data_IF_561923850599
#
_entry.id   IF_561923850599
#
_cell.length_a   1.000
_cell.length_b   1.000
_cell.length_c   1.000
_cell.angle_alpha   90.00
_cell.angle_beta   90.00
_cell.angle_gamma   90.00
#
_symmetry.space_group_name_H-M   'P 1'
#
loop_
_entity.id
_entity.type
_entity.pdbx_description
1 polymer ?
#
# COMPACT_ATOMS: atom_id res chain seq x y z
N UNK A 1 24.57 10.68 -1.54
CA UNK A 1 22.86 10.95 -1.65
C UNK A 1 22.33 10.75 -0.47
N UNK A 2 21.18 11.76 -0.41
CA UNK A 2 20.60 12.05 0.77
C UNK A 2 19.60 10.60 0.84
N UNK A 3 19.80 10.43 2.39
CA UNK A 3 18.80 9.33 2.70
C UNK A 3 17.68 9.52 2.80
N UNK A 4 16.47 8.56 2.39
CA UNK A 4 14.86 8.33 2.64
C UNK A 4 14.39 7.83 3.57
N UNK A 5 14.80 6.61 3.36
CA UNK A 5 14.56 6.27 4.63
C UNK A 5 15.35 5.16 5.13
N UNK A 6 15.54 4.49 6.52
CA UNK A 6 16.16 3.37 7.09
C UNK A 6 15.58 2.09 7.47
N UNK A 7 15.50 1.03 6.59
CA UNK A 7 15.08 0.02 7.16
C UNK A 7 15.66 -1.66 7.70
N UNK A 8 15.64 -1.54 8.80
CA UNK A 8 16.38 -2.89 9.55
C UNK A 8 17.68 -2.81 9.07
N UNK A 9 18.53 -1.41 8.78
CA UNK A 9 19.92 -1.28 8.13
C UNK A 9 20.30 -1.09 6.83
N UNK A 10 19.32 -1.35 6.59
CA UNK A 10 18.96 -1.15 4.93
C UNK A 10 18.86 0.80 4.62
N UNK A 11 19.25 1.18 3.90
CA UNK A 11 19.38 2.89 3.66
C UNK A 11 19.20 2.90 2.31
N UNK A 12 18.11 3.54 1.84
CA UNK A 12 17.13 3.92 0.41
C UNK A 12 17.16 5.54 0.49
N UNK A 13 17.51 5.91 -0.52
CA UNK A 13 17.89 6.92 -0.92
C UNK A 13 16.89 7.88 -2.09
N UNK A 14 16.65 9.09 -1.79
CA UNK A 14 15.65 9.60 -2.31
C UNK A 14 15.52 9.30 -3.73
N UNK A 15 16.40 9.11 -4.47
CA UNK A 15 16.10 8.63 -5.93
C UNK A 15 16.39 7.60 -5.90
N UNK A 16 16.42 6.44 -5.00
CA UNK A 16 15.58 4.79 -5.10
C UNK A 16 14.65 4.90 -4.99
N UNK A 17 13.70 5.46 -4.03
CA UNK A 17 12.21 5.78 -3.23
C UNK A 17 11.36 6.43 -4.90
N UNK A 18 11.84 7.11 -5.20
CA UNK A 18 11.09 8.16 -6.17
C UNK A 18 10.89 6.97 -7.46
N UNK A 19 12.11 6.44 -8.05
CA UNK A 19 12.42 5.09 -8.99
C UNK A 19 11.24 3.95 -8.45
N UNK A 20 11.55 3.40 -6.80
CA UNK A 20 9.98 2.66 -7.03
C UNK A 20 8.81 2.80 -6.74
N UNK A 21 8.65 3.98 -6.61
CA UNK A 21 7.26 4.74 -6.71
C UNK A 21 7.04 4.99 -8.45
N UNK A 22 7.37 5.28 -8.75
CA UNK A 22 7.49 5.20 -10.24
C UNK A 22 6.84 3.78 -11.01
N UNK A 23 7.70 2.84 -10.46
CA UNK A 23 7.38 1.22 -10.67
C UNK A 23 6.54 0.77 -10.22
N UNK A 24 6.21 1.24 -8.96
CA UNK A 24 4.80 0.89 -8.26
C UNK A 24 3.65 1.38 -9.33
N UNK A 25 3.73 2.49 -9.54
CA UNK A 25 2.79 3.26 -9.91
C UNK A 25 2.10 2.76 -11.40
N UNK A 26 3.40 2.60 -12.50
CA UNK A 26 3.47 1.92 -13.59
C UNK A 26 2.50 0.25 -12.78
N UNK A 27 3.00 -0.12 -12.64
CA UNK A 27 2.13 -1.56 -12.11
C UNK A 27 0.75 -1.27 -11.89
N UNK A 28 0.18 -0.82 -10.72
CA UNK A 28 -0.95 0.18 -10.64
C UNK A 28 -2.06 0.22 -11.85
N UNK A 29 -1.44 0.79 -12.36
CA UNK A 29 -1.94 1.28 -13.71
C UNK A 29 -1.93 -0.25 -14.57
N UNK A 30 -1.03 -0.89 -14.37
CA UNK A 30 -1.47 -1.92 -16.00
C UNK A 30 -2.41 -3.01 -15.22
N UNK A 31 -2.52 -3.20 -14.18
CA UNK A 31 -3.85 -3.59 -13.37
C UNK A 31 -5.33 -2.51 -13.44
N UNK A 32 -5.42 -1.71 -14.32
CA UNK A 32 -6.41 -0.79 -14.46
C UNK A 32 -7.02 -0.06 -13.38
N UNK A 33 -5.88 0.04 -12.31
CA UNK A 33 -6.22 1.42 -11.38
C UNK A 33 -6.33 2.45 -12.33
N UNK A 34 -6.96 3.64 -11.91
CA UNK A 34 -7.52 4.57 -12.06
C UNK A 34 -7.94 5.82 -10.87
N UNK A 35 -7.80 7.48 -11.07
CA UNK A 35 -8.07 8.06 -10.51
C UNK A 35 -9.39 8.09 -9.75
N UNK A 36 -9.33 7.67 -8.42
CA UNK A 36 -10.88 7.66 -7.54
C UNK A 36 -10.54 6.07 -6.88
N UNK A 37 -9.69 5.36 -7.68
CA UNK A 37 -10.31 3.94 -6.66
C UNK A 37 -9.56 3.89 -5.54
N UNK A 38 -10.24 3.08 -5.04
CA UNK A 38 -9.44 2.57 -3.71
C UNK A 38 -8.43 1.14 -3.43
N UNK A 39 -7.58 0.99 -3.28
CA UNK A 39 -6.55 0.12 -3.26
C UNK A 39 -6.12 -0.15 -1.54
N UNK A 40 -6.19 -0.97 -1.27
CA UNK A 40 -6.13 -1.30 0.20
C UNK A 40 -4.88 -2.02 0.04
N UNK A 41 -4.04 -1.18 1.23
CA UNK A 41 -2.69 -1.54 1.91
C UNK A 41 -3.35 -2.55 3.06
N UNK A 42 -2.70 -3.41 3.37
CA UNK A 42 -3.02 -4.37 4.80
C UNK A 42 -1.45 -4.88 5.06
N UNK A 43 -0.70 -3.50 5.83
CA UNK A 43 0.85 -4.09 6.12
C UNK A 43 1.28 -3.17 7.30
N UNK A 44 2.04 -3.72 7.60
CA UNK A 44 3.07 -2.40 8.58
C UNK A 44 4.13 -1.73 8.15
N UNK A 45 5.00 -1.15 8.57
CA UNK A 45 5.63 -0.04 7.62
C UNK A 45 6.84 -0.38 7.19
N UNK A 46 6.84 -0.70 5.66
CA UNK A 46 8.11 -1.50 4.95
C UNK A 46 8.05 -0.13 3.84
N UNK A 47 9.55 -0.47 3.42
CA UNK A 47 9.79 0.72 2.47
C UNK A 47 8.81 0.15 1.34
N UNK A 48 8.22 -1.27 0.95
CA UNK A 48 7.65 -1.13 -0.34
C UNK A 48 5.67 -1.06 -0.31
N UNK A 49 5.62 -0.69 1.06
CA UNK A 49 4.07 -0.04 1.72
C UNK A 49 3.83 1.18 1.17
N UNK A 50 4.94 2.34 2.03
CA UNK A 50 5.33 3.37 1.28
C UNK A 50 5.89 3.89 -0.23
N UNK A 51 6.25 3.07 -0.89
CA UNK A 51 6.41 2.60 -2.09
C UNK A 51 4.73 3.13 -3.05
N UNK A 52 4.27 1.68 -2.35
CA UNK A 52 2.06 1.64 -2.61
C UNK A 52 1.72 2.87 -2.16
N UNK A 53 1.78 3.23 -1.19
CA UNK A 53 1.07 4.88 -0.64
C UNK A 53 1.21 5.68 -1.54
N UNK A 54 2.41 6.26 -1.75
CA UNK A 54 2.86 6.83 -2.72
C UNK A 54 2.75 7.01 -3.81
N UNK A 55 2.66 5.80 -4.43
CA UNK A 55 2.27 5.68 -6.59
C UNK A 55 0.71 5.35 -6.46
N UNK A 56 -0.19 4.93 -4.99
CA UNK A 56 -1.24 5.54 -5.18
C UNK A 56 -1.56 6.85 -5.28
N UNK A 57 -1.12 7.39 -4.38
CA UNK A 57 -1.26 8.87 -4.71
C UNK A 57 -0.83 9.50 -5.82
N UNK A 58 0.06 9.48 -6.21
CA UNK A 58 0.57 9.59 -7.65
C UNK A 58 -0.25 9.70 -8.71
N UNK A 59 -0.73 8.56 -8.89
CA UNK A 59 -1.59 8.43 -10.02
C UNK A 59 -3.04 8.88 -9.50
N UNK A 60 -3.33 8.95 -8.46
CA UNK A 60 -4.63 9.93 -8.00
C UNK A 60 -5.33 9.10 -7.51
N UNK A 61 -4.82 7.31 -7.29
CA UNK A 61 -6.26 6.81 -6.57
C UNK A 61 -6.22 7.23 -4.47
N UNK A 62 -6.44 6.27 -4.29
CA UNK A 62 -7.02 6.65 -2.62
C UNK A 62 -6.38 4.89 -1.96
N UNK A 63 -5.58 5.56 -0.82
CA UNK A 63 -4.97 4.25 -0.27
C UNK A 63 -6.04 3.67 0.63
N UNK A 64 -6.80 3.25 0.84
CA UNK A 64 -7.43 1.97 1.80
C UNK A 64 -6.73 1.62 2.71
N UNK A 65 -5.78 2.49 3.89
CA UNK A 65 -4.90 1.85 5.26
C UNK A 65 -5.93 0.48 6.29
N UNK A 66 -5.57 -0.56 5.75
CA UNK A 66 -6.12 -0.96 7.34
C UNK A 66 -5.10 -1.66 8.06
N UNK A 67 -5.43 -1.93 8.94
CA UNK A 67 -4.25 -2.55 10.07
C UNK A 67 -4.52 -3.85 9.74
N UNK A 68 -3.23 -4.77 9.66
CA UNK A 68 -2.77 -6.30 10.01
C UNK A 68 -3.75 -6.96 11.26
N UNK A 69 -3.84 -6.26 12.20
CA UNK A 69 -4.24 -6.79 13.93
C UNK A 69 -5.93 -6.75 13.18
N UNK A 70 -6.51 -6.63 12.24
CA UNK A 70 -7.84 -6.47 12.58
C UNK A 70 -8.36 -8.66 11.78
N UNK A 71 -9.84 -8.66 12.46
CA UNK A 71 -10.33 -10.15 12.16
C UNK A 71 -10.56 -9.90 10.62
N UNK A 72 -10.55 -11.05 10.00
CA UNK A 72 -11.18 -11.48 8.62
C UNK A 72 -12.08 -10.70 7.83
N UNK A 73 -13.23 -11.12 9.20
CA UNK A 73 -14.69 -10.18 9.21
C UNK A 73 -14.22 -8.76 8.92
N UNK A 74 -13.86 -8.27 9.70
CA UNK A 74 -13.87 -6.59 9.87
C UNK A 74 -12.75 -6.46 8.31
N UNK A 75 -11.42 -7.23 7.95
CA UNK A 75 -10.62 -6.58 6.79
C UNK A 75 -11.81 -6.75 5.92
N UNK A 76 -12.14 -7.81 5.98
CA UNK A 76 -13.61 -8.12 4.24
C UNK A 76 -14.72 -6.98 4.54
N UNK A 77 -15.00 -6.35 5.33
CA UNK A 77 -16.41 -5.70 5.51
C UNK A 77 -15.43 -3.94 5.28
N UNK A 78 -14.23 -3.85 5.31
CA UNK A 78 -13.58 -2.37 5.07
C UNK A 78 -13.13 -2.22 3.52
N UNK A 79 -12.84 -3.54 2.95
CA UNK A 79 -12.49 -3.91 1.21
C UNK A 79 -13.94 -3.38 0.98
N UNK A 80 -14.95 -4.24 1.46
CA UNK A 80 -16.39 -3.93 0.72
C UNK A 80 -16.89 -2.69 0.54
N UNK A 81 -16.69 -1.95 1.76
CA UNK A 81 -16.94 -0.39 2.29
C UNK A 81 -16.33 0.35 1.33
N UNK A 82 -15.03 0.17 0.41
CA UNK A 82 -14.31 1.04 -0.38
C UNK A 82 -14.37 0.30 -1.99
N UNK A 83 -15.13 -0.72 -2.22
CA UNK A 83 -14.99 -1.52 -3.46
C UNK A 83 -13.32 -1.70 -3.88
N UNK A 84 -12.24 -2.02 -3.00
CA UNK A 84 -11.21 -1.86 -3.18
C UNK A 84 -11.14 -3.66 -3.87
N UNK A 85 -10.74 -3.37 -5.12
CA UNK A 85 -10.33 -4.61 -6.39
C UNK A 85 -9.05 -5.20 -5.77
N UNK A 86 -8.08 -4.28 -5.51
CA UNK A 86 -6.88 -4.36 -5.85
C UNK A 86 -6.07 -4.43 -3.80
N UNK A 87 -5.71 -5.31 -4.00
CA UNK A 87 -5.02 -5.95 -2.55
C UNK A 87 -3.60 -5.93 -2.20
N UNK A 88 -2.93 -4.85 -1.24
CA UNK A 88 -1.35 -5.29 -0.98
C UNK A 88 -1.39 -5.90 -0.05
N UNK A 89 -0.90 -6.68 0.52
CA UNK A 89 -0.88 -7.44 1.53
C UNK A 89 0.20 -8.12 2.20
N UNK A 90 0.84 -7.57 3.18
CA UNK A 90 2.03 -7.89 3.48
C UNK A 90 1.98 -9.67 4.16
N UNK A 91 2.98 -10.16 3.43
CA UNK A 91 3.25 -11.91 2.93
C UNK A 91 2.98 -12.63 4.59
N UNK A 92 3.89 -11.73 6.28
CA UNK A 92 3.67 -12.23 7.09
C UNK A 92 1.70 -12.53 7.17
N UNK A 93 1.07 -11.84 7.36
CA UNK A 93 -0.28 -11.62 7.52
C UNK A 93 -1.15 -12.33 6.63
N UNK A 94 -0.54 -12.43 5.07
CA UNK A 94 -1.57 -13.34 4.38
C UNK A 94 -2.05 -14.47 5.04
N UNK A 95 -1.67 -15.76 5.66
CA UNK A 95 -2.43 -16.82 6.20
C UNK A 95 -3.15 -16.46 7.11
N UNK A 96 -3.56 -15.49 7.75
CA UNK A 96 -4.90 -15.19 8.64
C UNK A 96 -5.66 -14.42 7.62
N UNK A 97 -5.50 -14.28 6.22
CA UNK A 97 -6.69 -13.51 5.87
C UNK A 97 -6.59 -14.42 4.37
N UNK A 98 -6.11 -15.37 3.96
CA UNK A 98 -6.33 -16.19 3.15
C UNK A 98 -8.08 -16.80 2.43
N UNK A 99 -8.37 -17.19 3.77
CA UNK A 99 -9.78 -17.73 3.66
C UNK A 99 -10.88 -16.14 3.16
N UNK A 100 -10.44 -15.84 4.02
CA UNK A 100 -11.66 -14.48 3.68
C UNK A 100 -11.49 -13.34 1.83
N UNK A 101 -10.41 -13.98 1.15
CA UNK A 101 -9.51 -13.00 0.22
C UNK A 101 -9.84 -13.73 -1.13
N UNK A 102 -9.25 -15.31 -0.90
CA UNK A 102 -9.39 -16.23 -1.92
C UNK A 102 -10.16 -16.81 -3.30
N UNK A 103 -11.54 -16.79 -2.51
CA UNK A 103 -12.65 -17.07 -3.53
C UNK A 103 -12.82 -15.87 -4.00
N UNK A 104 -12.79 -14.78 -4.05
CA UNK A 104 -13.61 -13.80 -5.13
C UNK A 104 -12.57 -13.63 -5.63
N UNK A 105 -12.81 -14.27 -7.13
CA UNK A 105 -12.43 -13.86 -8.68
C UNK A 105 -12.06 -12.62 -9.01
N UNK A 106 -12.76 -11.46 -8.35
CA UNK A 106 -12.90 -10.38 -8.86
C UNK A 106 -12.03 -9.14 -7.82
N UNK A 107 -10.94 -10.04 -6.82
CA UNK A 107 -9.96 -9.57 -6.55
C UNK A 107 -8.86 -9.87 -6.53
N UNK A 108 -7.54 -8.74 -6.29
CA UNK A 108 -6.15 -9.53 -6.99
C UNK A 108 -5.35 -8.88 -5.44
N UNK A 109 -5.04 -10.47 -5.06
CA UNK A 109 -4.13 -9.66 -4.13
C UNK A 109 -2.62 -10.11 -4.10
N UNK A 110 -2.19 -9.04 -4.00
CA UNK A 110 -0.54 -8.53 -4.16
C UNK A 110 0.08 -8.61 -2.81
N UNK A 111 0.82 -10.13 -2.80
CA UNK A 111 1.49 -10.73 -1.89
C UNK A 111 2.93 -9.39 -1.48
N UNK A 112 3.26 -9.25 -0.80
CA UNK A 112 4.15 -7.83 -0.66
C UNK A 112 5.28 -8.65 0.68
N UNK A 113 6.29 -8.65 0.23
CA UNK A 113 7.25 -9.44 1.35
C UNK A 113 8.25 -8.31 2.22
N UNK A 114 7.87 -8.48 3.34
CA UNK A 114 7.99 -7.44 4.39
C UNK A 114 9.39 -7.40 4.61
N UNK A 115 10.21 -8.48 4.15
CA UNK A 115 11.91 -8.49 4.30
C UNK A 115 12.71 -8.14 3.12
N UNK A 116 11.63 -7.50 1.67
CA UNK A 116 12.28 -7.65 0.49
C UNK A 116 13.54 -6.32 0.45
N UNK A 117 13.60 -5.47 1.02
CA UNK A 117 14.59 -4.01 0.78
C UNK A 117 15.47 -4.54 2.40
N UNK A 118 15.85 -5.52 2.93
CA UNK A 118 16.80 -5.75 3.87
C UNK A 118 17.71 -7.33 3.21
N UNK A 119 18.46 -7.27 4.29
CA UNK A 119 19.58 -7.83 3.62
C UNK A 119 18.73 -9.67 4.05
N UNK A 120 18.38 -9.60 5.47
CA UNK A 120 17.27 -10.43 5.70
C UNK A 120 16.73 -11.42 4.43
N UNK A 121 16.15 -10.41 3.45
CA UNK A 121 15.59 -11.43 2.44
C UNK A 121 16.13 -12.63 1.82
N UNK A 122 17.49 -13.02 2.40
CA UNK A 122 18.06 -13.87 1.73
C UNK A 122 17.80 -15.22 2.80
N UNK A 123 17.59 -15.15 4.44
CA UNK A 123 17.38 -16.01 5.23
C UNK A 123 15.67 -15.97 5.78
N UNK A 124 15.71 -15.15 5.33
CA UNK A 124 13.60 -14.98 5.67
C UNK A 124 12.65 -16.05 5.46
N UNK A 125 11.53 -16.41 5.74
CA UNK A 125 10.83 -17.34 4.76
C UNK A 125 10.23 -16.72 3.80
N UNK A 126 10.22 -16.78 2.84
CA UNK A 126 8.98 -16.64 1.72
C UNK A 126 7.74 -16.72 1.50
N UNK A 127 6.71 -15.97 1.66
CA UNK A 127 5.17 -16.86 1.20
C UNK A 127 5.46 -16.89 -0.27
N UNK A 128 4.91 -18.66 -0.70
CA UNK A 128 4.57 -18.95 -1.99
C UNK A 128 3.48 -18.39 -1.99
N UNK A 129 3.03 -17.74 -3.29
CA UNK A 129 1.88 -17.11 -3.77
C UNK A 129 1.55 -18.89 -4.32
N UNK A 130 0.26 -19.38 -4.22
CA UNK A 130 -0.55 -19.82 -4.80
C UNK A 130 -0.96 -19.78 -5.93
N UNK A 131 -0.78 -21.00 -7.19
CA UNK A 131 -1.14 -20.33 -8.52
C UNK A 131 -2.55 -20.31 -8.98
N UNK A 132 -3.13 -21.16 -7.75
CA UNK A 132 -4.99 -21.83 -8.42
C UNK A 132 -5.59 -20.55 -7.89
N UNK A 133 -4.86 -19.43 -7.15
CA UNK A 133 -5.62 -18.27 -6.48
C UNK A 133 -5.75 -17.02 -7.00
N UNK A 134 -6.24 -16.03 -6.68
CA UNK A 134 -6.02 -14.41 -6.57
C UNK A 134 -4.85 -13.86 -6.67
N UNK A 135 -3.84 -14.81 -5.85
CA UNK A 135 -2.85 -14.65 -5.61
C UNK A 135 -1.83 -13.93 -6.71
N UNK A 136 -1.24 -12.96 -6.57
CA UNK A 136 0.44 -12.63 -7.23
C UNK A 136 1.57 -11.68 -6.25
N UNK A 137 2.40 -12.59 -6.59
CA UNK A 137 4.05 -12.02 -6.06
C UNK A 137 4.04 -10.36 -6.47
N UNK A 138 4.64 -9.64 -5.19
CA UNK A 138 5.17 -8.33 -5.35
C UNK A 138 6.19 -8.42 -7.00
N UNK A 139 7.31 -9.52 -7.05
CA UNK A 139 7.60 -9.45 -8.56
C UNK A 139 7.05 -9.69 -9.69
N UNK A 140 6.32 -10.34 -9.30
CA UNK A 140 4.83 -10.46 -10.48
C UNK A 140 4.46 -9.24 -10.85
N UNK A 141 3.77 -8.47 -9.94
CA UNK A 141 3.00 -7.23 -9.93
C UNK A 141 3.67 -6.35 -10.54
N UNK A 142 5.79 -6.00 -10.18
CA UNK A 142 6.55 -5.10 -10.70
C UNK A 142 6.39 -5.52 -12.24
N UNK A 143 7.17 -6.66 -12.49
CA UNK A 143 7.07 -7.19 -14.16
C UNK A 143 6.30 -6.25 -14.85
N UNK A 144 4.64 -6.56 -14.06
CA UNK A 144 3.68 -6.43 -15.27
C UNK A 144 3.67 -4.87 -15.74
N UNK A 145 4.27 -3.74 -14.49
CA UNK A 145 4.27 -2.38 -15.14
C UNK A 145 5.51 -2.10 -15.49
N UNK A 146 6.44 -2.95 -15.94
CA UNK A 146 7.94 -2.69 -16.71
C UNK A 146 7.67 -2.26 -17.97
N UNK A 147 6.75 -2.72 -19.07
CA UNK A 147 6.69 -2.33 -20.19
C UNK A 147 6.08 -0.82 -20.37
N UNK A 148 5.28 -0.37 -19.02
CA UNK A 148 4.93 1.10 -19.44
C UNK A 148 6.19 2.16 -19.84
N UNK A 149 6.15 3.53 -20.44
CA UNK A 149 6.96 3.80 -19.96
C UNK A 149 6.58 4.86 -19.54
N UNK A 150 5.48 5.56 -19.36
CA UNK A 150 5.09 6.25 -18.41
C UNK A 150 4.46 6.28 -17.75
N UNK A 151 4.06 7.02 -16.39
CA UNK A 151 2.88 7.32 -15.64
C UNK A 151 2.13 7.94 -15.70
N UNK A 152 0.76 8.47 -15.59
CA UNK A 152 -0.04 9.20 -15.16
C UNK A 152 0.40 10.25 -13.81
N UNK A 153 0.91 11.25 -13.86
CA UNK A 153 0.74 12.48 -13.02
C UNK A 153 -0.75 13.19 -12.58
N UNK A 154 -1.28 12.74 -11.11
CA UNK A 154 -2.36 13.82 -11.06
C UNK A 154 -2.19 15.07 -10.42
N UNK A 155 -2.77 16.03 -10.97
CA UNK A 155 -2.12 17.18 -10.65
C UNK A 155 -2.05 17.67 -8.82
N UNK A 156 -1.61 18.14 -7.98
CA UNK A 156 -1.54 18.32 -6.59
C UNK A 156 -3.16 19.12 -6.60
N UNK A 157 -4.21 19.20 -5.97
CA UNK A 157 -5.24 19.09 -5.41
C UNK A 157 -5.36 19.48 -3.83
N UNK A 158 -5.23 20.25 -3.01
CA UNK A 158 -5.28 20.16 -1.46
C UNK A 158 -6.49 19.41 -1.10
N UNK A 159 -7.59 19.63 -0.90
CA UNK A 159 -8.40 18.62 -0.85
C UNK A 159 -9.13 16.90 -1.50
N UNK A 160 -7.90 16.68 -2.32
CA UNK A 160 -7.98 15.67 -2.89
C UNK A 160 -7.77 14.85 -2.28
N UNK A 161 -9.03 13.19 -1.85
CA UNK A 161 -8.50 12.25 -1.14
C UNK A 161 -7.36 11.53 -1.39
N UNK A 162 -6.10 11.32 -0.22
CA UNK A 162 -5.30 10.40 -0.46
C UNK A 162 -5.72 8.92 0.33
N UNK A 163 -6.04 9.08 1.46
CA UNK A 163 -5.65 7.95 2.21
C UNK A 163 -7.12 7.67 2.86
N UNK A 164 -7.51 6.79 3.20
CA UNK A 164 -8.80 6.33 4.17
C UNK A 164 -8.10 5.16 5.26
N UNK A 165 -8.50 5.96 6.85
CA UNK A 165 -8.14 5.53 7.77
C UNK A 165 -9.58 5.05 8.65
N UNK A 166 -9.15 4.22 9.61
CA UNK A 166 -10.34 3.83 10.11
C UNK A 166 -9.44 3.93 11.76
N UNK A 167 -11.16 4.89 12.67
CA UNK A 167 -10.69 4.81 14.14
C UNK A 167 -11.31 3.95 14.71
N UNK A 168 -11.52 3.77 16.20
CA UNK A 168 -11.75 2.89 16.96
C UNK A 168 -12.86 3.85 17.65
N UNK A 169 -14.54 3.75 16.75
CA UNK A 169 -15.59 4.43 17.45
C UNK A 169 -16.03 4.41 18.69
N UNK A 170 -15.96 5.75 19.33
CA UNK A 170 -16.58 5.50 20.78
C UNK A 170 -17.96 4.92 20.76
N UNK A 171 -18.94 4.69 19.53
CA UNK A 171 -19.91 4.23 19.43
C UNK A 171 -20.01 2.49 19.25
N UNK A 172 -18.75 1.48 19.20
CA UNK A 172 -18.59 0.46 18.48
C UNK A 172 -18.31 -0.07 17.36
N UNK A 173 -19.01 0.64 16.40
CA UNK A 173 -18.47 0.58 15.27
C UNK A 173 -17.32 1.41 14.73
N UNK A 174 -15.67 1.25 14.04
CA UNK A 174 -15.23 1.92 13.69
C UNK A 174 -15.97 2.39 12.24
N UNK A 175 -15.33 3.71 12.24
CA UNK A 175 -15.70 4.37 10.98
C UNK A 175 -14.31 5.04 10.38
N UNK A 176 -14.43 4.78 8.74
CA UNK A 176 -13.50 4.64 7.64
C UNK A 176 -13.36 6.88 7.38
N UNK A 177 -12.16 7.45 7.27
CA UNK A 177 -12.12 8.84 7.76
C UNK A 177 -11.05 9.10 6.61
N UNK A 178 -11.68 9.42 5.65
CA UNK A 178 -10.67 10.05 4.26
C UNK A 178 -9.94 11.27 4.73
N UNK A 179 -8.51 11.03 4.64
CA UNK A 179 -8.02 12.03 4.31
C UNK A 179 -7.51 12.28 3.28
N UNK A 180 -7.29 14.21 3.05
CA UNK A 180 -6.39 14.68 2.28
C UNK A 180 -5.43 14.90 2.01
N UNK A 181 -4.47 15.09 0.91
CA UNK A 181 -3.44 15.45 0.41
C UNK A 181 -3.04 16.36 1.63
N UNK A 182 -3.28 17.29 1.68
CA UNK A 182 -3.43 18.89 2.62
C UNK A 182 -3.28 18.20 4.20
N UNK A 183 -4.11 17.49 4.59
CA UNK A 183 -4.13 16.83 5.93
C UNK A 183 -2.60 16.43 6.43
N UNK A 184 -2.38 15.54 5.25
CA UNK A 184 -1.01 14.52 5.48
C UNK A 184 -0.19 16.17 5.13
N UNK A 185 -0.03 16.65 4.73
CA UNK A 185 0.73 17.99 4.73
C UNK A 185 0.70 18.93 5.95
N UNK A 186 -0.31 19.47 6.15
CA UNK A 186 -0.17 19.91 7.72
C UNK A 186 -0.06 19.13 8.87
N UNK A 187 -0.42 17.58 8.38
CA UNK A 187 0.69 16.59 9.88
C UNK A 187 2.19 16.80 9.84
N UNK A 188 2.51 16.99 8.84
CA UNK A 188 4.25 16.61 8.57
C UNK A 188 4.97 18.19 8.83
N UNK A 189 4.35 19.44 8.69
CA UNK A 189 4.88 20.75 9.04
C UNK A 189 4.27 21.32 10.71
N UNK A 190 3.38 20.20 11.23
CA UNK A 190 3.51 20.59 12.54
C UNK A 190 4.12 19.33 13.28
N UNK A 191 4.70 18.53 13.22
CA UNK A 191 5.67 17.24 13.72
C UNK A 191 7.11 17.84 13.10
N UNK A 192 7.42 18.68 11.39
CA UNK A 192 8.94 19.11 11.66
C UNK A 192 9.24 20.35 12.42
N UNK A 193 8.32 21.02 12.98
CA UNK A 193 8.33 22.42 13.51
C UNK A 193 8.03 21.62 15.03
N UNK A 194 7.82 20.97 15.61
CA UNK A 194 7.92 20.81 17.02
C UNK A 194 9.48 19.72 17.66
N UNK A 195 10.29 19.88 17.02
CA UNK A 195 11.54 19.76 17.27
C UNK A 195 11.85 17.73 17.57
N UNK A 196 11.04 17.19 17.22
CA UNK A 196 11.45 15.74 17.36
C UNK A 196 12.83 15.40 16.06
N UNK A 197 13.69 15.92 16.71
CA UNK A 197 14.79 15.13 16.91
C UNK A 197 15.45 13.59 16.93
#
# INVERSE_FOLDING_TARGET
ERIALEYFGAKISFGELIKNIDQVAKSLESYGVKKGNFITICSTTTPEAIYAFYAISKIGAVANLISPFYTPEELTARIEECNSKLIIMADRFQPKFKKALVNDAEKIVIILPMMNSTFLRFVSPQYKVDGNTNEISWKTFLKHGASRRDTAVDPYEPQKPQAMVYSSGTTGASKGIVLSVDSFQKLINTYGNSGFE
#
